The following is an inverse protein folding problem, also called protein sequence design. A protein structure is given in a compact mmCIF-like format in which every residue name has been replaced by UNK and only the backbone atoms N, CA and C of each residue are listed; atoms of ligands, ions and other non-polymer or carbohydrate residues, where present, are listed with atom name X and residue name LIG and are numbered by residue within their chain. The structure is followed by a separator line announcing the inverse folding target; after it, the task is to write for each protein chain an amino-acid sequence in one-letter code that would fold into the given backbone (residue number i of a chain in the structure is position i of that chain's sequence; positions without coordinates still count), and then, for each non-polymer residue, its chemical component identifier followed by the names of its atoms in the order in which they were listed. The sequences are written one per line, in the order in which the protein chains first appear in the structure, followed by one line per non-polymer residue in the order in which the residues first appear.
data_IF_059161892211
#
_entry.id   IF_059161892211
#
_cell.length_a   1.000
_cell.length_b   1.000
_cell.length_c   1.000
_cell.angle_alpha   90.00
_cell.angle_beta   90.00
_cell.angle_gamma   90.00
#
_symmetry.space_group_name_H-M   'P 1'
#
loop_
_entity.id
_entity.type
_entity.pdbx_description
1 polymer ?
#
# COMPACT_ATOMS: atom_id res chain seq x y z
N UNK A 1 17.24 20.44 -16.68
CA UNK A 1 16.43 19.90 -17.21
C UNK A 1 16.61 18.44 -17.03
N UNK A 2 15.57 17.55 -16.18
CA UNK A 2 15.32 16.34 -16.51
C UNK A 2 16.16 15.20 -15.59
N UNK A 3 16.81 15.86 -14.20
CA UNK A 3 16.82 14.68 -12.95
C UNK A 3 16.75 14.19 -12.14
N UNK A 4 15.53 14.76 -11.37
CA UNK A 4 14.52 14.92 -10.83
C UNK A 4 13.81 13.81 -11.03
N UNK A 5 13.63 13.00 -12.45
CA UNK A 5 12.67 12.09 -12.46
C UNK A 5 13.53 10.44 -12.20
N UNK A 6 15.02 10.30 -12.36
CA UNK A 6 15.43 9.15 -11.87
C UNK A 6 15.01 8.43 -10.80
N UNK A 7 14.71 8.61 -9.55
CA UNK A 7 14.66 8.90 -8.16
C UNK A 7 12.93 8.76 -8.15
N UNK A 8 12.29 9.40 -8.87
CA UNK A 8 10.41 9.37 -9.00
C UNK A 8 10.41 8.36 -9.71
N UNK A 9 10.77 7.98 -10.77
CA UNK A 9 10.48 6.82 -12.46
C UNK A 9 9.57 5.85 -11.62
N UNK A 10 10.69 4.82 -10.73
CA UNK A 10 9.71 3.80 -9.61
C UNK A 10 9.22 3.87 -8.74
N UNK A 11 8.63 5.01 -8.10
CA UNK A 11 7.53 5.59 -7.57
C UNK A 11 6.47 5.52 -8.36
N UNK A 12 5.90 6.34 -9.57
CA UNK A 12 5.11 6.20 -10.39
C UNK A 12 4.81 4.87 -10.76
N UNK A 13 5.41 3.93 -11.56
CA UNK A 13 5.29 2.38 -11.40
C UNK A 13 4.66 1.42 -10.48
N UNK A 14 5.40 1.97 -8.98
CA UNK A 14 4.51 1.81 -7.79
C UNK A 14 3.03 1.94 -7.96
N UNK A 15 2.45 3.46 -8.05
CA UNK A 15 1.53 3.98 -8.01
C UNK A 15 0.92 3.17 -9.03
N UNK A 16 1.12 3.01 -10.35
CA UNK A 16 0.15 2.36 -11.30
C UNK A 16 0.00 1.12 -11.27
N UNK A 17 0.90 -0.35 -10.62
CA UNK A 17 1.00 -1.30 -10.07
C UNK A 17 -0.54 -1.27 -9.08
N UNK A 18 -0.46 -0.45 -8.06
CA UNK A 18 -1.00 -0.09 -6.93
C UNK A 18 -2.60 -0.18 -7.32
N UNK A 19 -3.04 0.98 -8.45
CA UNK A 19 -4.03 1.40 -8.73
C UNK A 19 -4.83 0.33 -9.97
N UNK A 20 -3.73 -0.33 -10.66
CA UNK A 20 -4.32 -1.43 -11.52
C UNK A 20 -4.62 -2.85 -10.13
N UNK A 21 -4.05 -3.20 -9.01
CA UNK A 21 -4.17 -4.19 -8.32
C UNK A 21 -5.68 -3.58 -7.46
N UNK A 22 -5.94 -2.39 -7.14
CA UNK A 22 -6.93 -1.93 -6.75
C UNK A 22 -8.26 -1.78 -7.43
N UNK A 23 -8.14 -1.59 -8.67
CA UNK A 23 -9.38 -1.48 -9.57
C UNK A 23 -9.63 -2.98 -9.33
N UNK A 24 -8.72 -4.40 -9.91
CA UNK A 24 -8.84 -5.71 -9.47
C UNK A 24 -9.66 -6.02 -8.78
N UNK A 25 -9.12 -5.57 -7.50
CA UNK A 25 -9.64 -6.10 -6.51
C UNK A 25 -11.06 -5.44 -6.04
N UNK A 26 -11.77 -4.33 -6.43
CA UNK A 26 -12.65 -3.67 -5.82
C UNK A 26 -13.78 -3.87 -7.04
N UNK A 27 -13.16 -4.93 -8.83
CA UNK A 27 -13.98 -5.16 -9.59
C UNK A 27 -14.47 -6.78 -8.94
N UNK A 28 -13.57 -7.39 -8.24
CA UNK A 28 -14.30 -8.44 -7.75
C UNK A 28 -14.29 -9.01 -5.95
N UNK A 29 -14.00 -7.97 -5.76
CA UNK A 29 -14.52 -7.96 -4.14
C UNK A 29 -15.48 -6.46 -4.08
N UNK A 30 -16.77 -6.47 -4.43
CA UNK A 30 -18.07 -5.65 -4.71
C UNK A 30 -18.19 -5.52 -2.99
N UNK A 31 -17.45 -5.38 -1.78
CA UNK A 31 -18.51 -4.82 -0.54
C UNK A 31 -19.71 -4.50 -0.25
N UNK A 32 -20.24 -5.48 -0.25
CA UNK A 32 -21.63 -4.86 0.48
C UNK A 32 -22.53 -4.65 1.73
N UNK A 33 -21.77 -4.50 2.35
CA UNK A 33 -21.11 -4.46 3.91
C UNK A 33 -20.34 -3.82 4.70
N UNK A 34 -20.37 -2.87 5.79
CA UNK A 34 -19.16 -1.93 6.13
C UNK A 34 -18.18 -2.78 7.15
N UNK A 35 -18.47 -4.41 7.22
CA UNK A 35 -17.20 -4.92 7.74
C UNK A 35 -16.47 -5.56 6.52
N UNK A 36 -16.90 -5.67 5.56
CA UNK A 36 -16.54 -6.35 4.42
C UNK A 36 -15.77 -5.10 3.58
N UNK A 37 -16.19 -3.87 3.62
CA UNK A 37 -15.38 -2.74 3.37
C UNK A 37 -14.23 -2.45 4.60
N UNK A 38 -14.22 -3.16 5.34
CA UNK A 38 -12.72 -2.78 6.67
C UNK A 38 -11.76 -4.21 6.35
N UNK A 39 -12.91 -5.11 5.89
CA UNK A 39 -11.53 -5.93 5.38
C UNK A 39 -10.85 -6.12 4.44
N UNK A 40 -11.80 -5.24 3.00
CA UNK A 40 -11.33 -4.98 1.63
C UNK A 40 -10.10 -4.15 2.30
N UNK A 41 -10.40 -2.82 2.72
CA UNK A 41 -8.92 -1.64 3.15
C UNK A 41 -8.21 -2.74 3.56
N UNK A 42 -8.18 -3.27 4.61
CA UNK A 42 -6.66 -3.84 5.27
C UNK A 42 -6.23 -4.88 4.28
N UNK A 43 -6.40 -5.35 3.34
CA UNK A 43 -5.98 -6.64 2.17
C UNK A 43 -5.25 -5.30 1.29
N UNK A 44 -6.11 -3.89 0.70
CA UNK A 44 -5.31 -2.72 0.12
C UNK A 44 -4.18 -2.26 0.95
N UNK A 45 -4.69 -2.10 2.32
CA UNK A 45 -3.29 -1.19 2.67
C UNK A 45 -2.23 -2.47 2.70
N UNK A 46 -2.28 -4.00 2.82
CA UNK A 46 -0.82 -4.49 2.76
C UNK A 46 -0.58 -4.64 1.10
N UNK A 47 -1.39 -4.55 0.13
CA UNK A 47 -0.87 -4.56 -1.07
C UNK A 47 0.02 -3.08 -1.26
N UNK A 48 -0.89 -1.88 -1.16
CA UNK A 48 0.54 -1.25 -0.70
C UNK A 48 1.13 -1.16 -0.12
N UNK A 49 2.03 -1.59 1.12
CA UNK A 49 2.47 -1.42 2.24
C UNK A 49 3.77 -2.83 1.30
N UNK A 50 3.35 -3.48 0.53
CA UNK A 50 4.56 -4.27 0.40
C UNK A 50 5.13 -3.33 -1.25
N UNK A 51 4.31 -2.65 -2.32
CA UNK A 51 4.51 -2.31 -3.57
C UNK A 51 5.26 -0.70 -2.79
N UNK A 52 5.16 -0.42 -1.52
CA UNK A 52 6.07 1.17 -1.20
C UNK A 52 7.37 0.47 -0.52
N UNK A 53 7.45 -0.50 -0.14
CA UNK A 53 8.88 -1.58 0.79
C UNK A 53 9.63 -1.85 -0.59
N UNK A 54 8.89 -2.22 -1.77
CA UNK A 54 10.18 -2.82 -2.52
C UNK A 54 10.71 -1.41 -3.21
N UNK A 55 9.95 -0.14 -3.29
CA UNK A 55 9.92 1.28 -3.93
C UNK A 55 10.72 2.08 -3.18
N UNK A 56 11.03 1.92 -2.02
CA UNK A 56 12.12 2.81 -1.17
C UNK A 56 11.38 3.38 0.61
N UNK A 57 10.32 2.94 0.93
CA UNK A 57 9.29 3.19 1.93
C UNK A 57 8.89 1.84 2.77
N UNK A 58 10.26 1.30 3.58
CA UNK A 58 9.89 0.31 4.46
C UNK A 58 8.37 0.63 5.77
N UNK A 59 7.49 0.55 5.02
CA UNK A 59 5.95 0.66 5.36
C UNK A 59 6.00 -0.78 6.37
N UNK A 60 6.30 -2.32 5.97
CA UNK A 60 5.72 -3.09 6.75
C UNK A 60 6.75 -3.03 8.08
N UNK A 61 7.82 -2.79 8.06
CA UNK A 61 8.58 -2.34 9.14
C UNK A 61 8.03 -1.01 10.37
N UNK A 62 7.77 -0.23 9.78
CA UNK A 62 6.65 0.72 10.73
C UNK A 62 5.45 0.40 11.16
N UNK A 63 5.07 -0.82 10.38
CA UNK A 63 3.55 -1.83 10.98
C UNK A 63 4.18 -2.12 11.80
N UNK A 64 4.86 -3.39 11.76
CA UNK A 64 5.25 -4.15 12.67
C UNK A 64 5.79 -3.51 14.15
N UNK A 65 6.21 -2.68 14.07
CA UNK A 65 6.90 -1.98 15.04
C UNK A 65 5.86 -1.01 15.62
N UNK A 66 5.63 -0.51 14.80
CA UNK A 66 3.58 -0.11 16.18
C UNK A 66 3.32 -1.05 16.72
N UNK A 67 2.64 -1.98 16.05
CA UNK A 67 1.97 -3.50 16.71
C UNK A 67 2.70 -4.27 17.41
N UNK A 68 3.90 -4.36 17.75
CA UNK A 68 4.94 -5.05 18.61
C UNK A 68 5.66 -4.16 19.69
N UNK A 69 5.68 -2.60 19.39
CA UNK A 69 5.28 -1.39 20.84
C UNK A 69 4.61 -0.66 20.89
N UNK A 70 3.15 -1.35 21.08
CA UNK A 70 2.25 -0.59 21.11
C UNK A 70 1.85 0.52 22.80
N UNK A 71 3.58 0.74 23.67
CA UNK A 71 3.51 1.41 24.72
C UNK A 71 4.75 2.11 25.06
N UNK A 72 5.74 2.40 23.90
CA UNK A 72 6.98 3.36 24.28
C UNK A 72 6.37 4.29 23.73
N UNK A 73 5.98 5.76 24.51
CA UNK A 73 5.84 6.97 24.60
C UNK A 73 7.18 7.42 25.70
#
# INVERSE_FOLDING_TARGET
MDETFAHSGVWALAIIMIVIASWLFYRYIAPKTWREWAGAGLVQAFIIALYAEMYGFPLTIYLLVRVVSPGVV
#
